data_IF_246268437432
#
_entry.id   IF_246268437432
#
_cell.length_a   1.000
_cell.length_b   1.000
_cell.length_c   1.000
_cell.angle_alpha   90.00
_cell.angle_beta   90.00
_cell.angle_gamma   90.00
#
_symmetry.space_group_name_H-M   'P 1'
#
loop_
_entity.id
_entity.type
_entity.pdbx_description
1 polymer ?
#
# COMPACT_ATOMS: atom_id res chain seq x y z
N UNK A 1 30.15 -11.27 -0.41
CA UNK A 1 29.22 -10.05 -1.04
C UNK A 1 27.67 -10.00 -0.46
N UNK A 2 26.79 -9.43 0.11
CA UNK A 2 25.41 -9.20 0.44
C UNK A 2 24.80 -9.18 -0.44
N UNK A 3 23.59 -10.36 -0.59
CA UNK A 3 22.59 -10.08 -1.80
C UNK A 3 21.62 -9.52 -1.37
N UNK A 4 20.75 -9.09 -2.05
CA UNK A 4 19.13 -8.94 -1.44
C UNK A 4 18.51 -9.09 -2.53
N UNK A 5 17.18 -9.77 -2.82
CA UNK A 5 16.01 -10.12 -3.79
C UNK A 5 15.00 -9.31 -3.26
N UNK A 6 14.59 -8.41 -4.31
CA UNK A 6 13.65 -7.34 -4.18
C UNK A 6 12.55 -7.76 -5.72
N UNK A 7 11.42 -8.21 -5.39
CA UNK A 7 9.90 -8.13 -5.63
C UNK A 7 9.04 -7.16 -5.72
N UNK A 8 8.57 -6.62 -7.16
CA UNK A 8 8.18 -5.53 -6.89
C UNK A 8 6.67 -6.37 -7.31
N UNK A 9 5.46 -5.26 -6.53
CA UNK A 9 4.05 -5.76 -7.26
C UNK A 9 3.35 -3.86 -7.27
N UNK A 10 3.35 -4.00 -8.54
CA UNK A 10 2.07 -3.54 -8.74
C UNK A 10 0.83 -3.14 -8.37
N UNK A 11 0.52 -2.22 -8.06
CA UNK A 11 -0.51 -2.13 -7.32
C UNK A 11 -2.10 -2.74 -7.95
N UNK A 12 -2.77 -3.67 -7.13
CA UNK A 12 -3.82 -4.66 -8.44
C UNK A 12 -4.90 -3.75 -8.30
N UNK A 13 -4.80 -2.74 -9.55
CA UNK A 13 -5.89 -2.51 -10.54
C UNK A 13 -5.96 -3.09 -11.42
N UNK A 14 -5.27 -3.90 -11.98
CA UNK A 14 -5.53 -4.58 -13.00
C UNK A 14 -5.28 -6.08 -12.75
N UNK A 15 -5.92 -7.39 -13.48
CA UNK A 15 -5.96 -8.69 -13.01
C UNK A 15 -4.75 -9.16 -14.41
N UNK A 16 -4.10 -8.29 -14.73
CA UNK A 16 -2.61 -8.55 -15.44
C UNK A 16 -1.66 -7.90 -14.96
N UNK A 17 -1.58 -7.77 -14.12
CA UNK A 17 -0.46 -7.29 -13.41
C UNK A 17 0.61 -7.66 -12.59
N UNK A 18 1.78 -8.02 -14.16
CA UNK A 18 2.58 -8.30 -13.57
C UNK A 18 3.83 -8.69 -12.89
N UNK A 19 3.97 -9.17 -12.20
CA UNK A 19 4.87 -8.78 -11.12
C UNK A 19 6.45 -8.77 -11.49
N UNK A 20 7.08 -7.49 -11.20
CA UNK A 20 8.42 -7.55 -12.06
C UNK A 20 9.28 -7.52 -10.42
N UNK A 21 10.45 -8.95 -10.62
CA UNK A 21 11.93 -8.87 -9.80
C UNK A 21 12.85 -8.18 -10.58
N UNK A 22 13.54 -7.91 -9.56
CA UNK A 22 15.22 -7.45 -9.64
C UNK A 22 15.99 -7.70 -8.51
N UNK A 23 17.27 -8.67 -8.38
CA UNK A 23 17.95 -8.38 -7.83
C UNK A 23 19.08 -7.46 -7.35
N UNK A 24 18.95 -6.84 -5.98
CA UNK A 24 20.13 -5.95 -6.21
C UNK A 24 20.87 -5.90 -5.20
N UNK A 25 22.42 -5.44 -5.38
CA UNK A 25 23.53 -5.64 -4.13
C UNK A 25 23.28 -4.58 -3.25
N UNK A 26 23.29 -4.61 -1.81
CA UNK A 26 23.22 -3.46 -1.47
C UNK A 26 23.80 -3.62 -0.13
N UNK A 27 24.41 -2.71 0.63
CA UNK A 27 25.16 -2.29 1.48
C UNK A 27 24.13 -2.09 2.94
N UNK A 28 24.52 -3.35 3.66
CA UNK A 28 23.35 -3.23 4.90
C UNK A 28 23.83 -2.16 6.01
N UNK A 29 24.82 -1.37 5.99
CA UNK A 29 24.65 -0.03 6.76
C UNK A 29 23.96 1.06 6.18
N UNK A 30 23.22 1.16 5.32
CA UNK A 30 22.55 2.03 4.46
C UNK A 30 21.64 1.96 5.17
N UNK A 31 20.84 2.98 4.63
CA UNK A 31 19.36 3.45 5.35
C UNK A 31 18.26 2.83 4.55
N UNK A 32 16.95 2.41 5.19
CA UNK A 32 16.04 2.52 4.56
C UNK A 32 15.57 4.01 3.80
N UNK A 33 15.72 4.78 4.08
CA UNK A 33 15.52 6.01 3.05
C UNK A 33 16.21 5.97 1.95
N UNK A 34 18.18 5.58 2.23
CA UNK A 34 18.89 5.33 1.14
C UNK A 34 18.43 4.27 0.00
N UNK A 35 17.67 3.06 0.12
CA UNK A 35 17.37 2.00 -0.15
C UNK A 35 16.26 2.59 -0.81
N UNK A 36 15.10 3.50 -0.72
CA UNK A 36 13.80 3.68 -1.22
C UNK A 36 14.69 4.31 -2.74
N UNK A 37 15.17 5.44 -2.39
CA UNK A 37 15.84 6.54 -3.42
C UNK A 37 16.43 5.30 -4.17
N UNK A 38 17.06 4.61 -4.29
CA UNK A 38 17.84 3.74 -5.26
C UNK A 38 17.08 2.81 -5.83
N UNK A 39 15.66 2.43 -4.99
CA UNK A 39 14.21 1.86 -5.73
C UNK A 39 13.56 3.10 -7.05
N UNK A 40 13.72 4.36 -6.55
CA UNK A 40 12.94 5.51 -7.73
C UNK A 40 13.36 5.13 -9.46
N UNK A 41 14.11 4.89 -9.37
CA UNK A 41 14.23 4.62 -11.31
C UNK A 41 13.65 3.34 -11.21
N UNK A 42 13.60 2.42 -10.52
CA UNK A 42 13.15 0.65 -10.66
C UNK A 42 11.77 0.89 -10.52
N UNK A 43 10.86 1.58 -9.46
CA UNK A 43 9.48 1.71 -9.76
C UNK A 43 8.89 2.98 -10.27
N UNK A 44 9.68 3.54 -11.01
CA UNK A 44 9.16 4.67 -11.93
C UNK A 44 8.62 5.83 -10.94
N UNK A 45 8.34 5.88 -9.76
CA UNK A 45 7.95 6.60 -8.45
C UNK A 45 8.73 6.99 -7.62
N UNK A 46 8.10 8.24 -7.01
CA UNK A 46 8.74 8.93 -5.56
C UNK A 46 8.55 8.42 -4.53
N UNK A 47 10.27 8.16 -3.79
CA UNK A 47 10.16 7.54 -2.24
C UNK A 47 9.19 7.64 -1.62
N UNK A 48 8.26 8.74 -1.55
CA UNK A 48 6.65 9.19 -0.63
C UNK A 48 5.68 8.20 -1.16
N UNK A 49 5.61 8.27 -2.80
CA UNK A 49 4.33 7.28 -2.77
C UNK A 49 4.36 5.79 -3.48
N UNK A 50 5.74 5.30 -2.67
CA UNK A 50 5.55 3.29 -2.34
C UNK A 50 5.84 3.10 -0.82
N UNK A 51 5.90 1.87 -0.31
CA UNK A 51 6.22 1.48 0.53
C UNK A 51 7.02 0.34 0.69
N UNK A 52 7.56 -0.11 1.63
CA UNK A 52 8.30 -1.09 1.56
C UNK A 52 8.15 -1.99 2.36
N UNK A 53 7.76 -3.06 1.98
CA UNK A 53 7.53 -4.57 2.79
C UNK A 53 8.58 -5.92 2.68
N UNK A 54 8.83 -6.18 3.85
CA UNK A 54 9.80 -7.52 4.18
C UNK A 54 9.08 -8.53 4.20
N UNK A 55 9.18 -9.70 3.22
CA UNK A 55 8.51 -10.92 3.00
C UNK A 55 9.31 -12.02 4.08
N UNK A 56 8.83 -12.47 4.94
CA UNK A 56 9.33 -13.42 5.58
C UNK A 56 8.79 -14.92 4.86
N UNK A 57 9.53 -15.84 5.46
CA UNK A 57 9.07 -17.55 5.15
C UNK A 57 7.89 -17.86 4.89
N UNK A 58 6.96 -17.23 5.69
CA UNK A 58 5.22 -17.85 6.19
C UNK A 58 4.64 -16.79 4.86
N UNK A 59 5.67 -15.87 4.24
CA UNK A 59 4.83 -15.10 3.50
C UNK A 59 3.68 -13.88 4.29
N UNK A 60 4.50 -13.51 5.54
CA UNK A 60 3.57 -12.70 6.21
C UNK A 60 4.55 -11.05 5.71
N UNK A 61 3.83 -10.68 5.21
CA UNK A 61 4.59 -8.57 4.48
C UNK A 61 4.61 -7.76 5.91
N UNK A 62 5.37 -6.96 6.33
CA UNK A 62 5.59 -6.33 7.52
C UNK A 62 6.01 -5.24 6.70
N UNK A 63 5.29 -3.78 6.82
CA UNK A 63 5.87 -2.89 6.26
C UNK A 63 7.03 -2.03 7.01
N UNK A 64 8.01 -1.65 6.50
CA UNK A 64 9.21 -1.00 7.10
C UNK A 64 9.05 -0.10 6.86
N UNK A 65 8.74 0.73 8.34
CA UNK A 65 8.56 2.51 8.23
C UNK A 65 9.54 3.54 8.97
N UNK A 66 10.27 2.97 9.14
CA UNK A 66 11.88 3.64 9.97
C UNK A 66 12.80 4.15 9.25
N UNK A 67 12.68 5.33 8.58
CA UNK A 67 13.71 5.90 7.22
C UNK A 67 14.88 5.61 7.24
N UNK A 68 14.94 5.62 8.86
CA UNK A 68 17.10 6.24 9.48
C UNK A 68 16.87 4.70 9.61
N UNK A 69 16.51 3.75 9.93
CA UNK A 69 16.88 2.04 10.54
C UNK A 69 17.88 1.88 9.12
N UNK A 70 18.95 1.20 9.43
CA UNK A 70 19.87 0.48 8.68
C UNK A 70 19.21 -1.00 8.26
N UNK A 71 19.69 -1.30 7.25
CA UNK A 71 19.44 -2.76 6.42
C UNK A 71 20.07 -3.76 7.63
N UNK A 72 20.64 -3.63 8.52
CA UNK A 72 21.03 -4.53 9.26
C UNK A 72 20.05 -6.21 9.71
N UNK A 73 19.18 -5.50 10.26
CA UNK A 73 18.45 -6.58 10.38
C UNK A 73 17.96 -7.58 9.07
N UNK A 74 18.36 -6.77 8.13
CA UNK A 74 17.67 -7.78 6.77
C UNK A 74 18.79 -8.80 6.75
N UNK A 75 18.38 -10.28 6.78
CA UNK A 75 18.96 -11.48 6.15
C UNK A 75 19.37 -11.04 4.45
N UNK A 76 20.45 -12.68 4.36
CA UNK A 76 21.30 -12.23 3.24
C UNK A 76 19.57 -13.13 2.92
N UNK A 77 19.72 -13.20 1.00
CA UNK A 77 18.68 -12.92 0.34
C UNK A 77 17.00 -12.27 0.75
N UNK A 78 16.95 -11.81 1.48
CA UNK A 78 15.75 -11.12 2.12
C UNK A 78 15.01 -10.94 0.93
N UNK A 79 13.92 -11.58 0.55
CA UNK A 79 12.29 -11.43 0.03
C UNK A 79 12.05 -9.76 0.40
N UNK A 80 12.03 -8.60 -0.68
CA UNK A 80 11.77 -7.27 -0.26
C UNK A 80 10.57 -6.90 -1.12
N UNK A 81 9.33 -6.33 -1.20
CA UNK A 81 8.02 -6.26 -1.40
C UNK A 81 7.43 -4.75 -1.88
N UNK A 82 8.05 -3.92 -3.25
CA UNK A 82 7.19 -2.67 -3.22
C UNK A 82 5.76 -2.69 -3.84
N UNK A 83 5.29 -1.89 -2.87
CA UNK A 83 3.66 -1.40 -3.38
C UNK A 83 4.04 -0.01 -3.40
N UNK A 84 2.49 0.75 -3.99
CA UNK A 84 2.15 1.96 -4.10
C UNK A 84 1.43 2.14 -3.28
N UNK A 85 1.88 3.51 -2.73
CA UNK A 85 1.10 3.90 -2.03
C UNK A 85 1.55 4.51 -1.07
N UNK A 86 1.43 6.01 -0.55
CA UNK A 86 1.96 6.82 0.79
C UNK A 86 1.93 6.20 2.02
N UNK A 87 3.31 6.89 2.78
CA UNK A 87 3.37 6.51 4.19
C UNK A 87 1.16 7.80 4.66
N UNK A 88 1.60 7.29 5.94
CA UNK A 88 0.20 8.24 6.49
C UNK A 88 1.31 8.61 7.06
N UNK A 89 0.54 9.94 6.59
CA UNK A 89 1.03 11.69 7.84
C UNK A 89 0.23 11.45 9.09
N UNK A 90 0.70 12.09 9.70
CA UNK A 90 0.16 12.36 11.32
C UNK A 90 -1.29 12.70 11.42
N UNK A 91 -2.07 12.36 11.46
CA UNK A 91 -3.53 12.17 11.96
C UNK A 91 -3.96 11.43 10.85
N UNK A 92 -3.35 11.04 9.81
CA UNK A 92 -3.92 10.22 8.69
C UNK A 92 -4.24 9.02 9.17
N UNK A 93 -5.31 7.93 8.60
CA UNK A 93 -5.90 6.82 9.08
C UNK A 93 -6.14 5.88 7.56
N UNK A 94 -5.60 5.10 6.84
CA UNK A 94 -6.23 4.17 6.05
C UNK A 94 -7.26 3.65 6.18
N UNK A 95 -8.31 3.22 5.91
CA UNK A 95 -9.74 2.69 5.89
C UNK A 95 -9.99 2.04 4.74
N UNK A 96 -10.89 0.78 5.20
CA UNK A 96 -11.73 -0.24 3.77
C UNK A 96 -12.87 0.00 3.66
N UNK A 97 -13.41 0.35 2.57
CA UNK A 97 -14.83 0.75 2.21
C UNK A 97 -15.48 -0.58 1.57
N UNK A 98 -16.30 -1.08 2.43
CA UNK A 98 -17.37 -2.31 1.88
C UNK A 98 -18.43 -1.23 1.29
N UNK A 99 -19.06 -2.28 0.42
CA UNK A 99 -20.53 -2.01 0.00
C UNK A 99 -21.30 -3.23 0.77
N UNK A 100 -22.22 -2.62 1.60
CA UNK A 100 -23.51 -3.35 2.13
C UNK A 100 -24.74 -4.03 0.98
N UNK A 101 -24.83 -5.14 0.38
CA UNK A 101 -25.63 -5.88 -0.40
C UNK A 101 -26.95 -6.07 0.58
N UNK A 102 -28.09 -5.69 0.17
CA UNK A 102 -29.53 -6.28 0.48
C UNK A 102 -30.40 -7.39 -0.44
N UNK A 103 -29.52 -7.46 -1.54
CA UNK A 103 -29.82 -8.57 -2.42
C UNK A 103 -29.23 -9.99 -2.46
N UNK A 104 -27.55 -10.06 -2.08
CA UNK A 104 -27.05 -11.20 -1.29
C UNK A 104 -27.42 -11.51 -0.20
N UNK A 105 -27.86 -12.69 0.16
CA UNK A 105 -27.71 -12.73 1.84
C UNK A 105 -26.65 -13.88 1.66
N UNK A 106 -25.78 -14.26 1.06
CA UNK A 106 -24.84 -15.28 1.33
C UNK A 106 -23.34 -14.10 1.41
N UNK A 107 -24.03 -13.05 0.53
CA UNK A 107 -22.62 -12.09 0.75
C UNK A 107 -23.33 -10.25 1.08
N UNK A 108 -23.20 -10.44 2.15
CA UNK A 108 -23.71 -9.29 2.48
C UNK A 108 -23.36 -8.10 2.76
N UNK A 109 -21.90 -7.98 2.47
CA UNK A 109 -21.04 -6.65 2.13
C UNK A 109 -19.75 -7.26 1.18
N UNK A 110 -19.31 -6.41 0.19
CA UNK A 110 -18.13 -6.70 -0.79
C UNK A 110 -16.81 -5.37 -0.65
N UNK A 111 -15.96 -5.82 -0.57
CA UNK A 111 -14.74 -4.96 -0.52
C UNK A 111 -15.01 -4.32 -1.46
N UNK A 112 -14.65 -2.95 -1.72
CA UNK A 112 -14.81 -2.31 -2.66
C UNK A 112 -13.30 -1.36 -2.60
N UNK A 113 -12.66 -0.50 -1.85
CA UNK A 113 -11.74 -0.11 -2.39
C UNK A 113 -10.93 0.51 -0.79
N UNK A 114 -9.93 0.30 -0.68
CA UNK A 114 -9.03 1.43 0.41
C UNK A 114 -8.87 2.61 -0.11
N UNK A 115 -9.44 3.14 1.61
CA UNK A 115 -9.06 5.02 1.49
C UNK A 115 -8.12 5.40 2.34
N UNK A 116 -7.73 6.81 2.46
CA UNK A 116 -7.16 7.25 3.36
C UNK A 116 -8.25 8.50 4.32
N UNK A 117 -8.34 8.74 5.15
CA UNK A 117 -8.83 9.48 6.35
C UNK A 117 -8.44 10.60 7.00
N UNK A 118 -8.47 11.72 7.39
CA UNK A 118 -8.27 12.25 8.70
C UNK A 118 -9.06 11.91 10.27
N UNK A 119 -8.04 11.56 11.27
CA UNK A 119 -8.78 11.71 12.43
C UNK A 119 -8.96 13.45 12.69
N UNK A 120 -10.44 12.74 13.21
CA UNK A 120 -11.42 14.06 13.80
C UNK A 120 -12.20 14.18 12.52
N UNK A 121 -12.35 13.67 11.23
CA UNK A 121 -13.47 13.87 10.40
C UNK A 121 -14.60 13.41 10.80
N UNK A 122 -15.64 14.04 10.53
CA UNK A 122 -17.03 13.76 10.94
C UNK A 122 -17.22 12.63 9.87
N UNK A 123 -18.48 11.62 10.25
CA UNK A 123 -19.14 10.42 9.47
C UNK A 123 -19.26 11.39 7.72
N UNK A 124 -20.28 12.50 7.74
CA UNK A 124 -20.25 13.40 6.57
C UNK A 124 -19.13 13.75 5.91
N UNK A 125 -17.86 14.00 6.24
CA UNK A 125 -16.97 14.75 5.84
C UNK A 125 -16.48 13.29 4.83
N UNK A 126 -16.15 12.86 5.80
CA UNK A 126 -16.05 10.81 5.11
C UNK A 126 -17.11 10.56 4.30
N UNK A 127 -18.39 10.83 4.05
CA UNK A 127 -19.14 10.31 3.30
C UNK A 127 -18.75 10.67 1.62
N UNK A 128 -18.51 12.74 1.88
CA UNK A 128 -18.29 13.72 0.78
C UNK A 128 -17.58 13.04 0.49
N UNK A 129 -16.04 12.90 1.05
CA UNK A 129 -14.56 12.56 0.42
C UNK A 129 -15.02 11.18 -0.74
N UNK A 130 -15.80 10.08 0.04
CA UNK A 130 -15.46 8.78 -0.71
C UNK A 130 -16.32 9.00 -1.44
N UNK A 131 -17.68 9.80 -2.23
CA UNK A 131 -18.64 9.85 -2.70
C UNK A 131 -18.40 10.05 -4.42
N UNK A 132 -17.48 10.84 -4.56
CA UNK A 132 -17.43 10.98 -5.93
C UNK A 132 -16.27 9.67 -6.49
N UNK A 133 -15.87 8.93 -5.86
CA UNK A 133 -15.22 7.75 -6.17
C UNK A 133 -16.20 6.71 -6.52
N UNK A 134 -17.02 6.35 -5.77
CA UNK A 134 -18.27 5.49 -5.14
C UNK A 134 -19.21 5.38 -6.26
N UNK A 135 -19.40 6.59 -6.93
CA UNK A 135 -20.38 6.99 -7.84
C UNK A 135 -19.30 6.64 -9.16
N UNK A 136 -18.60 6.92 -9.51
CA UNK A 136 -17.08 6.83 -10.30
C UNK A 136 -17.42 5.04 -10.88
N UNK A 137 -17.09 4.55 -9.74
CA UNK A 137 -16.36 3.20 -10.28
C UNK A 137 -17.61 2.62 -9.73
N UNK A 138 -18.56 2.32 -9.12
CA UNK A 138 -19.60 1.79 -8.47
C UNK A 138 -20.87 2.06 -8.77
N UNK A 139 -21.31 2.94 -9.58
CA UNK A 139 -23.09 4.18 -9.43
C UNK A 139 -23.45 4.05 -8.57
N UNK A 140 -22.46 4.19 -7.96
CA UNK A 140 -23.17 4.46 -6.26
C UNK A 140 -24.14 5.79 -5.55
N UNK A 141 -25.36 5.95 -6.24
CA UNK A 141 -26.20 7.14 -6.44
C UNK A 141 -26.49 7.51 -4.10
N UNK A 142 -26.24 6.64 -3.32
CA UNK A 142 -27.20 6.97 -2.29
C UNK A 142 -26.54 8.63 -1.74
N UNK A 143 -27.60 9.81 -0.97
CA UNK A 143 -27.17 10.49 -0.60
C UNK A 143 -26.32 10.77 0.68
N UNK A 144 -25.41 11.86 0.62
CA UNK A 144 -24.27 11.66 2.08
C UNK A 144 -25.25 11.95 3.21
N UNK A 145 -26.29 12.69 3.23
CA UNK A 145 -27.03 13.16 4.35
C UNK A 145 -28.20 11.82 4.71
N UNK A 146 -27.86 10.83 4.49
CA UNK A 146 -28.97 9.84 4.46
C UNK A 146 -28.00 8.91 5.49
#
# INVERSE_FOLDING_TARGET
>A
TQTSRYIFEEPKESPTSKHKEVELLIDKRETLAGLKKKLEPLVECPSELFRIYRVYCNNQEIENTRLQDTLSAFMDDTKVLVKYGRALRKGECQIKVFMLSCEDPEEPFRYVFDWIVHKGMSVRECKELLHPELQQRYGFNCPVDQ
#
